data_IF_288590886535
#
_entry.id   IF_288590886535
#
_cell.length_a   1.000
_cell.length_b   1.000
_cell.length_c   1.000
_cell.angle_alpha   90.00
_cell.angle_beta   90.00
_cell.angle_gamma   90.00
#
_symmetry.space_group_name_H-M   'P 1'
#
loop_
_entity.id
_entity.type
_entity.pdbx_description
1 polymer ?
#
# COMPACT_ATOMS: atom_id res chain seq x y z
N UNK A 1 -17.17 -6.08 6.93
CA UNK A 1 -17.55 -4.88 5.80
C UNK A 1 -17.91 -3.47 6.02
N UNK A 2 -17.04 -2.13 6.26
CA UNK A 2 -18.47 -0.91 6.12
C UNK A 2 -18.45 -0.95 4.40
N UNK A 3 -19.93 -0.96 4.55
CA UNK A 3 -20.99 -1.24 3.17
C UNK A 3 -20.63 0.34 2.54
N UNK A 4 -19.67 1.67 3.27
CA UNK A 4 -20.13 2.77 3.45
C UNK A 4 -18.50 2.88 2.82
N UNK A 5 -17.54 2.66 2.65
CA UNK A 5 -16.29 2.46 2.51
C UNK A 5 -15.78 1.26 1.60
N UNK A 6 -16.74 0.81 1.41
CA UNK A 6 -16.58 -0.71 0.63
C UNK A 6 -15.23 -1.10 1.35
N UNK A 7 -14.39 -1.35 2.62
CA UNK A 7 -13.62 -1.55 3.39
C UNK A 7 -13.85 -3.27 4.23
N UNK A 8 -12.83 -3.75 4.84
CA UNK A 8 -13.00 -4.31 5.95
C UNK A 8 -12.85 -4.09 7.39
N UNK A 9 -14.17 -4.32 8.39
CA UNK A 9 -13.97 -3.33 9.59
C UNK A 9 -12.97 -4.24 10.30
N UNK A 10 -12.12 -3.41 10.64
CA UNK A 10 -10.74 -3.60 11.58
C UNK A 10 -11.46 -3.40 13.03
N UNK A 11 -11.81 -5.09 13.78
CA UNK A 11 -12.49 -5.50 14.49
C UNK A 11 -11.41 -4.90 16.15
N UNK A 12 -10.25 -3.97 16.07
CA UNK A 12 -9.71 -3.61 16.86
C UNK A 12 -10.22 -2.32 18.12
N UNK A 13 -11.39 -1.38 17.87
CA UNK A 13 -12.11 -0.32 18.15
C UNK A 13 -12.72 -0.80 19.23
N UNK A 14 -12.37 -1.82 19.57
CA UNK A 14 -12.70 -2.77 21.51
C UNK A 14 -11.90 -2.51 22.24
N UNK A 15 -12.52 -1.83 23.49
CA UNK A 15 -11.75 -2.28 24.43
C UNK A 15 -10.56 -3.57 25.07
N UNK A 16 -9.39 -3.33 24.97
CA UNK A 16 -8.45 -4.43 25.51
C UNK A 16 -7.88 -5.07 24.35
N UNK A 17 -7.96 -4.30 23.24
CA UNK A 17 -6.99 -4.89 21.55
C UNK A 17 -6.35 -4.37 22.01
N UNK A 18 -4.68 -4.84 21.01
CA UNK A 18 -3.31 -4.34 21.10
C UNK A 18 -3.74 -4.09 19.77
N UNK A 19 -3.66 -2.70 19.31
CA UNK A 19 -3.37 -2.21 17.85
C UNK A 19 -1.96 -1.15 17.88
N UNK A 20 -1.36 -1.78 16.89
CA UNK A 20 -0.26 -1.58 16.50
C UNK A 20 0.01 -0.64 14.71
N UNK A 21 0.53 -0.23 14.68
CA UNK A 21 0.82 0.25 13.09
C UNK A 21 2.21 -0.07 12.85
N UNK A 22 2.68 -0.29 11.31
CA UNK A 22 1.55 -0.76 10.78
C UNK A 22 0.95 -2.37 10.48
N UNK A 23 -0.61 -1.63 10.50
CA UNK A 23 -1.01 -3.10 10.24
C UNK A 23 -1.66 -3.63 8.65
N UNK A 24 -1.37 -4.23 7.80
CA UNK A 24 -1.45 -5.75 7.43
C UNK A 24 -2.71 -6.37 7.43
N UNK A 25 -3.24 -6.42 6.48
CA UNK A 25 -4.22 -7.80 6.06
C UNK A 25 -3.94 -8.59 4.80
N UNK A 26 -3.26 -9.91 4.84
CA UNK A 26 -3.15 -10.53 3.53
C UNK A 26 -4.38 -10.85 2.98
N UNK A 27 -3.69 -11.28 1.52
CA UNK A 27 -4.24 -11.98 0.95
C UNK A 27 -5.25 -13.47 1.37
N UNK A 28 -4.86 -13.93 2.19
CA UNK A 28 -5.71 -14.83 2.89
C UNK A 28 -6.96 -14.24 4.23
N UNK A 29 -6.89 -12.81 4.35
CA UNK A 29 -7.91 -11.96 5.07
C UNK A 29 -7.35 -12.19 6.37
N UNK A 30 -5.96 -12.42 6.62
CA UNK A 30 -5.67 -12.56 8.38
C UNK A 30 -5.03 -11.29 8.32
N UNK A 31 -5.27 -10.50 9.41
CA UNK A 31 -4.89 -9.47 9.95
C UNK A 31 -3.48 -9.68 10.95
N UNK A 32 -2.47 -8.82 10.66
CA UNK A 32 -0.57 -9.51 11.15
C UNK A 32 0.13 -7.74 10.95
N UNK A 33 0.59 -7.54 12.02
CA UNK A 33 1.49 -6.59 12.26
C UNK A 33 2.53 -7.07 11.24
N UNK A 34 3.78 -5.62 10.50
CA UNK A 34 5.19 -5.52 10.59
C UNK A 34 5.63 -4.15 10.95
N UNK A 35 6.47 -4.22 12.09
CA UNK A 35 6.83 -3.33 13.06
C UNK A 35 7.79 -2.32 11.73
N UNK A 36 8.36 -2.66 11.07
CA UNK A 36 9.98 -1.68 10.56
C UNK A 36 10.15 -1.03 11.32
N UNK A 37 11.00 -0.24 10.51
CA UNK A 37 11.59 0.82 11.29
C UNK A 37 11.44 2.08 10.57
N UNK A 38 11.56 3.12 11.49
CA UNK A 38 11.73 4.96 10.93
C UNK A 38 12.58 4.89 10.01
N UNK A 39 12.61 5.89 9.10
CA UNK A 39 13.54 6.30 8.00
C UNK A 39 13.94 5.10 6.96
N UNK A 40 13.36 4.01 6.93
CA UNK A 40 13.81 2.49 6.17
C UNK A 40 12.94 2.32 5.11
N UNK A 41 13.11 1.93 4.28
CA UNK A 41 12.60 0.93 3.32
C UNK A 41 12.40 -0.30 3.50
N UNK A 42 10.95 -0.86 3.13
CA UNK A 42 10.80 -2.28 2.91
C UNK A 42 10.18 -3.06 1.65
N UNK A 43 10.31 -4.13 1.17
CA UNK A 43 9.59 -4.53 0.38
C UNK A 43 8.30 -5.25 0.71
N UNK A 44 7.23 -4.83 0.52
CA UNK A 44 5.23 -5.47 0.66
C UNK A 44 5.57 -6.53 -0.03
N UNK A 45 5.46 -6.16 -1.65
CA UNK A 45 5.51 -7.37 -2.52
C UNK A 45 6.54 -7.82 -3.65
N UNK A 46 6.88 -8.77 -3.68
CA UNK A 46 7.99 -9.02 -4.61
C UNK A 46 7.60 -10.07 -5.51
N UNK A 47 7.65 -10.13 -6.83
CA UNK A 47 6.88 -11.28 -8.08
C UNK A 47 7.86 -10.57 -9.05
N UNK A 48 7.35 -11.63 -9.98
CA UNK A 48 8.47 -11.75 -11.67
C UNK A 48 8.07 -10.38 -12.44
N UNK A 49 7.06 -9.58 -12.51
CA UNK A 49 6.51 -8.48 -12.73
C UNK A 49 6.54 -7.45 -12.06
N UNK A 50 6.32 -7.52 -11.00
CA UNK A 50 5.47 -6.52 -9.98
C UNK A 50 6.72 -6.12 -8.60
N UNK A 51 6.99 -5.57 -8.24
CA UNK A 51 8.22 -4.89 -6.71
C UNK A 51 6.93 -4.28 -5.80
N UNK A 52 7.12 -4.04 -4.77
CA UNK A 52 6.37 -2.49 -4.46
C UNK A 52 6.69 -2.58 -3.34
N UNK A 53 7.77 -1.26 -2.90
CA UNK A 53 8.60 -1.18 -1.74
C UNK A 53 7.78 -0.07 -0.83
N UNK A 54 7.56 0.07 0.33
CA UNK A 54 7.31 1.29 0.97
C UNK A 54 8.35 1.99 1.90
N UNK A 55 8.29 3.24 2.18
CA UNK A 55 9.29 3.93 3.00
C UNK A 55 8.23 3.51 3.91
N UNK A 56 8.81 3.95 5.40
CA UNK A 56 8.12 4.08 6.30
C UNK A 56 8.93 5.18 7.22
N UNK A 57 7.59 6.04 7.53
CA UNK A 57 8.34 6.84 8.82
C UNK A 57 8.09 6.55 9.99
N UNK A 58 8.53 7.23 11.19
CA UNK A 58 8.44 7.11 12.89
C UNK A 58 8.73 7.76 13.68
N UNK A 59 8.02 7.73 14.68
CA UNK A 59 7.99 8.27 15.79
C UNK A 59 8.56 7.34 16.95
N UNK A 60 9.92 7.83 18.07
CA UNK A 60 10.61 7.12 19.12
C UNK A 60 9.87 7.81 20.22
N UNK A 61 8.97 7.21 21.32
CA UNK A 61 8.50 7.78 22.32
C UNK A 61 9.71 7.31 22.99
N UNK A 62 10.17 7.73 24.16
CA UNK A 62 11.69 7.48 25.21
C UNK A 62 12.43 6.62 24.68
N UNK A 63 13.36 6.51 25.76
CA UNK A 63 14.47 5.47 24.98
C UNK A 63 14.76 3.90 24.82
N UNK A 64 14.04 3.62 25.69
CA UNK A 64 13.64 2.15 25.93
C UNK A 64 12.50 1.56 24.55
N UNK A 65 11.51 2.48 23.77
CA UNK A 65 10.51 1.98 23.23
C UNK A 65 10.87 1.55 21.94
N UNK A 66 9.77 0.85 21.57
CA UNK A 66 10.09 0.46 19.61
C UNK A 66 9.70 1.94 19.08
N UNK A 67 9.82 2.30 17.97
CA UNK A 67 9.27 3.02 16.63
C UNK A 67 8.08 2.79 16.62
N UNK A 68 7.02 3.68 16.61
CA UNK A 68 5.63 3.55 16.00
C UNK A 68 6.11 4.35 14.51
N UNK A 69 5.90 3.63 13.65
CA UNK A 69 6.07 3.57 12.00
C UNK A 69 4.61 3.50 11.19
N UNK A 70 4.25 4.41 10.28
CA UNK A 70 3.52 4.44 9.49
C UNK A 70 4.51 4.05 8.11
N UNK A 71 3.41 4.19 6.68
CA UNK A 71 3.79 3.97 5.41
C UNK A 71 3.54 5.21 4.70
N UNK A 72 4.59 6.32 4.78
CA UNK A 72 4.73 7.38 3.72
C UNK A 72 4.64 7.42 2.33
N UNK A 73 5.42 6.69 1.77
CA UNK A 73 5.43 6.18 0.53
C UNK A 73 5.70 5.12 0.04
N UNK A 74 5.15 4.89 -1.39
CA UNK A 74 5.20 3.88 -2.23
C UNK A 74 6.04 3.75 -3.53
N UNK A 75 6.76 2.83 -3.82
CA UNK A 75 7.90 2.68 -4.92
C UNK A 75 7.36 1.59 -5.72
N UNK A 76 6.53 2.06 -6.78
CA UNK A 76 5.98 0.25 -7.23
C UNK A 76 6.96 0.39 -8.79
N UNK A 77 7.62 -1.02 -9.20
CA UNK A 77 8.23 -1.23 -10.16
C UNK A 77 7.58 -2.45 -10.80
N UNK A 78 7.62 -2.19 -12.32
CA UNK A 78 6.70 -3.25 -13.34
C UNK A 78 7.66 -3.36 -14.16
N UNK A 79 7.99 -4.19 -15.41
CA UNK A 79 8.74 -3.83 -16.81
C UNK A 79 9.03 -2.22 -17.03
N UNK A 80 10.24 -2.04 -17.03
CA UNK A 80 10.25 -1.07 -18.09
C UNK A 80 10.00 0.36 -16.98
N UNK A 81 9.34 0.21 -15.96
CA UNK A 81 8.64 2.02 -15.18
C UNK A 81 8.77 1.57 -13.90
N UNK A 82 8.92 2.73 -13.15
CA UNK A 82 8.24 2.91 -11.93
C UNK A 82 7.23 3.84 -11.73
N UNK A 83 6.66 3.58 -10.78
CA UNK A 83 5.78 4.30 -10.30
C UNK A 83 5.53 4.91 -8.25
N UNK A 84 5.74 6.63 -8.07
CA UNK A 84 5.73 6.88 -7.14
C UNK A 84 4.30 7.16 -6.35
N UNK A 85 4.21 6.68 -5.16
CA UNK A 85 3.16 7.34 -4.54
C UNK A 85 3.12 8.06 -2.90
N UNK A 86 2.93 9.24 -2.60
CA UNK A 86 3.59 9.50 -1.48
C UNK A 86 2.57 10.26 -0.75
N UNK A 87 2.66 10.61 0.43
CA UNK A 87 2.16 11.10 1.41
C UNK A 87 3.21 12.72 1.74
N UNK A 88 2.98 13.94 1.42
CA UNK A 88 3.87 14.96 1.83
C UNK A 88 3.31 15.30 3.58
N UNK A 89 4.79 15.49 4.08
CA UNK A 89 4.93 16.03 5.04
C UNK A 89 4.17 16.93 6.02
N UNK A 90 3.55 17.08 6.75
CA UNK A 90 2.72 18.51 7.18
C UNK A 90 2.74 18.63 8.56
N UNK A 91 2.85 20.17 9.02
CA UNK A 91 2.40 20.36 10.23
C UNK A 91 1.20 20.38 10.56
N UNK A 92 0.40 21.14 10.00
CA UNK A 92 -1.28 21.15 10.75
C UNK A 92 -2.19 20.11 9.28
N UNK A 93 -2.43 19.42 9.42
CA UNK A 93 -3.80 18.93 8.69
C UNK A 93 -5.14 19.82 8.59
N UNK A 94 -5.51 19.57 7.32
CA UNK A 94 -6.74 20.39 6.83
C UNK A 94 -7.06 19.29 5.62
N UNK A 95 -8.28 18.77 5.28
CA UNK A 95 -8.72 17.74 4.33
C UNK A 95 -8.74 18.74 3.18
N UNK A 96 -8.70 19.08 2.96
CA UNK A 96 -8.96 20.58 1.78
C UNK A 96 -7.87 20.44 1.03
N UNK A 97 -6.70 20.33 1.62
CA UNK A 97 -5.08 20.78 1.46
C UNK A 97 -5.14 19.13 0.74
N UNK A 98 -4.63 19.25 -0.86
CA UNK A 98 -3.98 17.89 -1.07
C UNK A 98 -2.10 17.64 -1.11
N UNK A 99 -1.80 16.96 -0.19
CA UNK A 99 -0.87 16.00 0.37
C UNK A 99 -0.67 14.88 -0.65
N UNK A 100 -1.15 14.68 -1.68
CA UNK A 100 -0.68 13.48 -2.65
C UNK A 100 0.61 14.08 -3.55
N UNK A 101 1.29 13.08 -3.47
CA UNK A 101 2.49 13.03 -4.32
C UNK A 101 2.90 12.16 -5.08
N UNK A 102 2.71 12.46 -6.81
CA UNK A 102 2.53 11.16 -7.68
C UNK A 102 4.33 11.64 -8.57
N UNK A 103 4.22 10.81 -9.31
CA UNK A 103 5.90 10.86 -10.03
C UNK A 103 5.41 8.87 -10.90
N UNK A 104 5.82 9.12 -12.21
CA UNK A 104 5.42 8.11 -12.52
C UNK A 104 7.08 7.99 -13.70
N UNK A 105 8.01 7.37 -13.70
CA UNK A 105 9.16 7.10 -14.13
C UNK A 105 10.41 8.33 -13.84
N UNK A 106 10.28 9.27 -12.45
CA UNK A 106 10.44 9.96 -11.99
C UNK A 106 9.86 11.44 -12.73
N UNK A 107 8.91 11.54 -13.37
CA UNK A 107 8.31 12.63 -13.71
C UNK A 107 7.41 12.85 -12.89
N UNK A 108 6.84 14.13 -12.53
CA UNK A 108 5.69 14.42 -11.50
C UNK A 108 4.55 14.51 -12.18
N UNK A 109 3.50 13.60 -11.79
CA UNK A 109 2.31 13.68 -12.29
C UNK A 109 1.02 14.96 -12.23
N UNK A 110 0.64 15.10 -12.91
CA UNK A 110 -0.49 16.37 -12.84
C UNK A 110 -1.55 16.01 -13.03
N UNK A 111 -2.17 15.18 -11.96
CA UNK A 111 -3.85 15.41 -11.48
C UNK A 111 -4.54 16.36 -10.75
N UNK A 112 -6.02 16.74 -11.40
CA UNK A 112 -6.28 17.71 -11.03
C UNK A 112 -7.02 17.33 -9.49
N UNK A 113 -6.91 18.49 -8.66
CA UNK A 113 -8.08 18.49 -7.52
C UNK A 113 -9.00 17.86 -7.10
N UNK A 114 -9.88 17.04 -8.44
CA UNK A 114 -11.55 17.04 -8.32
C UNK A 114 -11.74 15.76 -8.55
N UNK A 115 -12.57 14.93 -7.43
CA UNK A 115 -13.16 13.69 -7.77
C UNK A 115 -13.35 12.91 -9.34
N UNK A 116 -12.66 12.11 -9.96
CA UNK A 116 -13.13 11.55 -10.95
C UNK A 116 -11.74 12.10 -11.90
N UNK A 117 -11.49 12.87 -11.57
CA UNK A 117 -10.22 13.68 -12.66
C UNK A 117 -9.46 12.27 -12.96
N UNK A 118 -8.46 11.87 -13.73
CA UNK A 118 -8.03 11.02 -14.84
C UNK A 118 -6.68 11.40 -15.52
N UNK A 119 -5.90 10.54 -15.39
CA UNK A 119 -4.21 10.80 -16.23
C UNK A 119 -4.07 9.61 -16.41
N UNK A 120 -3.54 9.78 -17.48
CA UNK A 120 -2.98 8.29 -18.22
C UNK A 120 -1.32 8.12 -18.57
N UNK A 121 -0.90 7.21 -18.42
CA UNK A 121 0.40 7.28 -19.08
C UNK A 121 0.27 7.44 -20.78
N UNK A 122 1.53 8.35 -21.40
CA UNK A 122 1.64 8.13 -22.83
C UNK A 122 2.64 7.45 -23.46
N UNK A 123 3.53 7.07 -22.29
CA UNK A 123 4.77 5.94 -22.34
C UNK A 123 3.93 4.80 -22.56
N UNK A 124 2.80 4.16 -21.52
CA UNK A 124 2.12 3.06 -20.75
C UNK A 124 1.31 3.28 -20.83
N UNK A 125 0.00 2.84 -22.17
CA UNK A 125 -1.19 2.96 -21.62
C UNK A 125 -2.15 2.45 -21.00
N UNK A 126 -1.83 1.05 -20.41
CA UNK A 126 -2.06 0.27 -19.44
C UNK A 126 -2.43 0.59 -17.90
N UNK A 127 -1.78 1.79 -17.66
CA UNK A 127 -1.37 2.80 -16.24
C UNK A 127 -2.44 3.79 -16.57
N UNK A 128 -3.31 4.05 -15.42
CA UNK A 128 -4.27 5.24 -15.02
C UNK A 128 -4.64 5.16 -13.46
N UNK A 129 -4.49 6.22 -13.75
CA UNK A 129 -4.54 6.96 -12.05
C UNK A 129 -6.48 7.79 -12.10
N UNK A 130 -6.74 7.73 -10.87
CA UNK A 130 -7.82 8.51 -10.67
C UNK A 130 -8.00 9.25 -10.04
N UNK A 131 -8.42 10.06 -8.85
CA UNK A 131 -8.86 10.56 -8.05
C UNK A 131 -9.94 10.09 -7.15
N UNK A 132 -10.14 10.08 -6.21
CA UNK A 132 -11.02 9.07 -5.44
C UNK A 132 -11.54 10.20 -4.69
N UNK A 133 -11.12 11.35 -4.52
CA UNK A 133 -11.58 12.32 -3.44
C UNK A 133 -10.95 14.11 -4.24
N UNK A 134 -11.33 14.89 -3.79
CA UNK A 134 -10.87 16.25 -4.52
C UNK A 134 -10.00 16.53 -4.04
N UNK A 135 -9.31 16.23 -2.73
CA UNK A 135 -8.06 15.52 -1.81
C UNK A 135 -7.55 14.75 -1.08
N UNK A 136 -6.29 14.52 -1.32
CA UNK A 136 -5.59 13.11 -0.63
C UNK A 136 -5.96 11.96 -1.09
N UNK A 137 -6.90 11.34 -1.83
CA UNK A 137 -7.20 10.37 -2.37
C UNK A 137 -7.02 9.92 -3.85
N UNK A 138 -6.30 8.60 -4.26
CA UNK A 138 -5.73 8.49 -5.46
C UNK A 138 -6.15 7.03 -5.61
N UNK A 139 -6.44 6.11 -6.84
CA UNK A 139 -6.70 5.13 -7.17
C UNK A 139 -5.55 4.89 -8.32
N UNK A 140 -4.81 3.98 -8.61
CA UNK A 140 -3.72 3.38 -9.57
C UNK A 140 -4.26 1.93 -10.29
N UNK A 141 -4.67 2.11 -11.44
CA UNK A 141 -4.94 1.09 -12.16
C UNK A 141 -3.64 0.77 -12.67
N UNK A 142 -3.18 -0.41 -13.57
CA UNK A 142 -2.39 -1.14 -13.89
C UNK A 142 -3.57 -2.56 -14.47
N UNK A 143 -3.58 -2.15 -15.74
CA UNK A 143 -4.59 -2.83 -16.82
C UNK A 143 -3.84 -4.71 -16.84
N UNK A 144 -4.83 -5.58 -15.33
CA UNK A 144 -4.63 -7.02 -15.48
C UNK A 144 -3.73 -7.46 -14.77
N UNK A 145 -3.00 -6.42 -13.87
CA UNK A 145 -1.73 -6.84 -12.77
C UNK A 145 -2.64 -6.48 -11.40
N UNK A 146 -2.81 -5.17 -11.36
CA UNK A 146 -2.84 -4.57 -10.07
C UNK A 146 -3.74 -3.86 -10.03
N UNK A 147 -4.27 -2.96 -8.79
CA UNK A 147 -4.66 -1.62 -8.42
C UNK A 147 -4.41 -1.19 -6.79
N UNK A 148 -4.26 -0.24 -6.70
CA UNK A 148 -4.02 0.32 -5.34
C UNK A 148 -4.52 1.83 -5.17
N UNK A 149 -5.65 1.42 -3.89
CA UNK A 149 -6.25 2.43 -3.75
C UNK A 149 -5.50 3.51 -2.39
N UNK A 150 -4.88 4.73 -2.65
CA UNK A 150 -4.27 5.27 -1.53
C UNK A 150 -5.21 6.90 -1.11
N UNK A 151 -4.90 6.64 0.19
CA UNK A 151 -5.66 7.85 1.14
C UNK A 151 -4.26 7.96 1.52
N UNK A 152 -4.04 9.55 1.68
CA UNK A 152 -3.28 10.41 2.64
C UNK A 152 -3.98 10.86 4.18
N UNK A 153 -3.47 10.13 4.93
CA UNK A 153 -4.52 10.51 6.29
C UNK A 153 -3.37 11.23 7.42
N UNK A 154 -3.50 11.94 8.60
CA UNK A 154 -3.01 12.23 9.34
C UNK A 154 -3.25 11.03 10.59
N UNK A 155 -1.92 11.05 11.53
CA UNK A 155 -2.53 11.00 12.96
C UNK A 155 -3.35 11.83 14.28
N UNK A 156 -4.57 11.43 14.42
CA UNK A 156 -5.18 12.45 15.21
C UNK A 156 -4.58 12.88 16.51
N UNK A 157 -5.09 14.00 17.22
CA UNK A 157 -4.67 14.02 18.62
C UNK A 157 -5.58 13.03 19.42
N UNK A 158 -6.53 12.08 18.96
CA UNK A 158 -7.23 11.61 19.43
C UNK A 158 -6.24 9.85 19.02
N UNK A 159 -6.17 9.73 18.03
CA UNK A 159 -5.56 8.26 18.32
C UNK A 159 -3.61 8.36 19.04
N UNK A 160 -2.95 10.04 19.00
CA UNK A 160 -1.67 10.23 19.19
C UNK A 160 -2.13 9.80 21.18
N UNK A 161 -3.29 10.52 21.59
CA UNK A 161 -3.52 9.71 23.04
C UNK A 161 -3.68 8.61 23.18
N UNK A 162 -4.65 7.61 22.29
CA UNK A 162 -5.01 6.34 22.63
C UNK A 162 -3.64 5.35 22.50
N UNK A 163 -2.86 5.78 21.83
CA UNK A 163 -1.91 5.08 21.42
C UNK A 163 -0.42 5.54 22.26
N UNK A 164 -0.44 6.86 22.44
CA UNK A 164 0.40 7.19 23.49
C UNK A 164 1.65 7.82 21.98
N UNK A 165 1.72 8.01 21.08
CA UNK A 165 2.08 8.51 20.39
C UNK A 165 3.10 9.40 20.53
N UNK A 166 2.77 10.38 21.51
CA UNK A 166 3.27 11.91 21.99
C UNK A 166 3.65 12.97 21.13
N UNK A 167 2.53 12.95 19.49
CA UNK A 167 2.90 13.82 18.49
C UNK A 167 2.39 15.03 19.13
N UNK A 168 3.37 15.86 18.43
CA UNK A 168 3.15 17.25 18.98
C UNK A 168 3.25 18.54 17.74
N UNK A 169 2.49 19.45 17.67
CA UNK A 169 2.34 20.46 16.44
C UNK A 169 3.45 20.86 15.50
N UNK A 170 4.51 19.52 15.43
CA UNK A 170 5.70 19.97 14.97
C UNK A 170 5.07 18.82 13.24
N UNK A 171 4.85 17.83 13.00
CA UNK A 171 4.31 17.23 12.19
C UNK A 171 3.17 16.07 12.95
N UNK A 172 2.15 16.15 11.53
CA UNK A 172 0.91 15.49 11.78
C UNK A 172 1.21 13.64 11.22
N UNK A 173 2.42 13.21 10.99
CA UNK A 173 3.01 12.31 10.15
C UNK A 173 1.88 11.99 9.67
N UNK A 174 1.69 12.74 7.95
CA UNK A 174 1.06 12.51 7.18
C UNK A 174 1.37 11.02 6.48
N UNK A 175 0.71 10.01 6.80
CA UNK A 175 0.81 8.54 5.89
C UNK A 175 -0.18 8.02 4.64
N UNK A 176 -0.10 7.05 4.26
CA UNK A 176 -1.02 6.44 3.21
C UNK A 176 -1.75 5.15 4.03
N UNK A 177 -3.11 5.24 3.69
CA UNK A 177 -3.95 4.55 4.24
C UNK A 177 -4.25 3.56 2.65
N UNK A 178 -3.76 2.11 2.83
CA UNK A 178 -3.61 1.70 1.43
C UNK A 178 -4.36 0.12 1.12
N UNK A 179 -5.05 0.08 0.13
CA UNK A 179 -5.66 -1.05 -0.40
C UNK A 179 -5.07 -1.95 -1.67
N UNK A 180 -4.71 -2.58 -1.47
CA UNK A 180 -4.01 -3.32 -2.84
C UNK A 180 -4.92 -4.83 -3.17
N UNK A 181 -5.02 -4.76 -4.72
CA UNK A 181 -5.85 -5.55 -5.20
C UNK A 181 -5.27 -6.17 -6.36
N UNK A 182 -4.27 -7.67 -5.79
CA UNK A 182 -4.07 -8.33 -7.17
C UNK A 182 -4.41 -8.58 -7.87
N UNK A 183 -4.37 -9.20 -9.40
CA UNK A 183 -4.91 -10.15 -10.22
C UNK A 183 -3.80 -10.39 -10.85
N UNK A 184 -2.65 -10.53 -10.86
CA UNK A 184 -1.96 -11.71 -11.93
C UNK A 184 -0.39 -11.83 -11.14
N UNK A 185 -0.93 -12.51 -9.69
CA UNK A 185 0.96 -12.77 -8.94
C UNK A 185 0.80 -14.52 -9.54
N UNK A 186 2.01 -14.75 -9.21
CA UNK A 186 2.31 -16.06 -9.27
C UNK A 186 2.80 -16.80 -8.02
N UNK A 187 3.00 -17.95 -8.23
CA UNK A 187 2.95 -18.80 -6.82
C UNK A 187 4.22 -18.57 -6.57
N UNK A 188 4.77 -17.94 -6.70
CA UNK A 188 6.27 -17.64 -6.53
C UNK A 188 6.19 -16.11 -5.69
N UNK A 189 5.36 -15.34 -5.43
CA UNK A 189 5.08 -13.98 -5.12
C UNK A 189 5.90 -14.05 -2.97
N UNK A 190 6.69 -13.25 -3.03
CA UNK A 190 6.89 -12.82 -1.34
C UNK A 190 7.22 -11.36 -1.11
N UNK A 191 7.33 -11.20 0.23
CA UNK A 191 7.64 -9.72 0.29
C UNK A 191 6.61 -9.76 1.71
N UNK A 192 6.56 -8.73 2.78
CA UNK A 192 6.16 -8.53 3.76
C UNK A 192 4.15 -9.09 3.75
N UNK A 193 3.73 -8.16 2.65
CA UNK A 193 2.46 -8.57 2.38
C UNK A 193 2.30 -9.41 1.35
N UNK A 194 3.68 -9.89 0.44
CA UNK A 194 2.90 -10.90 -0.84
C UNK A 194 3.14 -12.29 -0.74
N UNK A 195 3.94 -12.61 0.75
CA UNK A 195 3.95 -13.77 1.01
C UNK A 195 2.43 -14.28 1.70
N UNK A 196 1.50 -13.79 1.91
CA UNK A 196 0.36 -14.04 2.21
C UNK A 196 -0.67 -14.47 0.89
N UNK A 197 -0.41 -14.03 -0.44
CA UNK A 197 -0.85 -14.34 -1.49
C UNK A 197 -0.49 -15.60 -1.91
N UNK A 198 0.48 -16.20 -1.29
CA UNK A 198 0.66 -17.60 -2.04
C UNK A 198 -0.46 -18.93 -1.30
N UNK A 199 -0.58 -19.74 -2.65
CA UNK A 199 -1.71 -20.62 -2.85
C UNK A 199 -1.12 -21.37 -1.66
N UNK A 200 -0.39 -22.30 -1.80
CA UNK A 200 0.10 -23.22 -1.01
C UNK A 200 1.00 -23.15 0.45
N UNK A 201 0.94 -21.86 0.85
CA UNK A 201 1.43 -21.30 1.78
C UNK A 201 0.62 -21.09 3.17
N UNK A 202 0.71 -22.20 3.81
CA UNK A 202 -0.16 -21.58 5.15
C UNK A 202 0.11 -20.91 6.18
N UNK A 203 -0.45 -19.73 6.30
CA UNK A 203 -0.09 -18.27 7.08
C UNK A 203 1.04 -18.93 8.34
N UNK A 204 2.15 -18.31 8.27
CA UNK A 204 3.05 -18.17 9.13
C UNK A 204 2.70 -17.53 10.22
N UNK A 205 2.20 -17.03 10.32
CA UNK A 205 1.11 -16.28 11.24
C UNK A 205 0.87 -17.40 12.77
N UNK A 206 1.79 -17.02 13.77
CA UNK A 206 1.68 -18.32 14.73
C UNK A 206 -0.05 -17.79 15.15
N UNK A 207 -0.91 -18.78 14.92
CA UNK A 207 -2.10 -18.82 15.11
C UNK A 207 -2.58 -18.46 16.80
N UNK A 208 -1.81 -18.94 17.55
CA UNK A 208 -1.60 -18.85 19.10
C UNK A 208 -1.66 -17.45 19.57
N UNK A 209 -1.43 -16.30 19.15
CA UNK A 209 -1.62 -15.03 18.88
C UNK A 209 -3.21 -13.92 18.40
N UNK A 210 -3.43 -13.43 19.10
CA UNK A 210 -4.23 -12.46 18.81
C UNK A 210 -4.19 -11.69 17.59
N UNK A 211 -2.94 -11.41 16.89
CA UNK A 211 -2.76 -10.83 15.97
C UNK A 211 -0.60 -11.01 15.29
N UNK A 212 -0.18 -12.03 14.71
CA UNK A 212 1.30 -12.66 14.49
C UNK A 212 1.56 -11.23 13.91
N UNK A 213 2.84 -11.15 14.21
CA UNK A 213 3.93 -10.06 13.87
C UNK A 213 4.56 -10.95 12.69
N UNK A 214 4.40 -10.61 11.34
CA UNK A 214 5.33 -11.57 10.39
C UNK A 214 6.63 -10.46 9.90
N UNK A 215 7.89 -12.11 9.75
CA UNK A 215 8.74 -11.14 8.79
C UNK A 215 9.88 -10.85 9.93
N UNK A 216 10.97 -9.77 9.29
CA UNK A 216 12.29 -10.03 10.20
C UNK A 216 12.64 -8.29 9.53
N UNK A 217 13.13 -7.49 9.63
CA UNK A 217 13.52 -6.52 8.90
C UNK A 217 14.73 -6.33 8.56
N UNK A 218 15.35 -7.80 8.50
CA UNK A 218 16.89 -7.42 7.88
C UNK A 218 16.32 -8.45 6.25
N UNK A 219 14.93 -9.04 6.40
CA UNK A 219 14.47 -10.08 5.41
C UNK A 219 14.05 -8.85 4.09
N UNK A 220 13.21 -7.93 4.81
CA UNK A 220 12.37 -7.56 4.09
C UNK A 220 13.25 -5.97 3.74
N UNK A 221 14.24 -5.46 3.97
CA UNK A 221 14.85 -4.17 4.07
C UNK A 221 15.48 -4.05 2.75
N UNK A 222 15.42 -2.76 1.89
CA UNK A 222 15.70 -2.32 1.02
C UNK A 222 16.73 -1.18 0.67
N UNK A 223 17.55 -1.33 0.26
CA UNK A 223 18.79 0.05 0.00
C UNK A 223 17.91 1.45 -0.80
N UNK A 224 16.53 1.18 -0.86
CA UNK A 224 15.61 2.69 -1.62
C UNK A 224 14.25 1.87 -1.85
N UNK A 225 13.65 3.09 -2.36
CA UNK A 225 12.41 2.83 -2.41
C UNK A 225 12.33 2.10 -4.00
N UNK A 226 13.20 2.53 -5.01
CA UNK A 226 12.94 1.41 -6.05
C UNK A 226 14.07 0.11 -6.41
N UNK A 227 14.70 -0.11 -5.14
CA UNK A 227 15.78 -0.74 -5.30
C UNK A 227 15.45 -2.16 -4.72
N UNK A 228 15.70 -3.21 -5.71
CA UNK A 228 14.78 -4.58 -5.85
C UNK A 228 16.00 -5.06 -4.98
N UNK A 229 16.67 -5.16 -4.05
CA UNK A 229 17.84 -5.67 -3.12
C UNK A 229 17.58 -6.20 -1.74
N UNK A 230 16.33 -6.46 -1.51
CA UNK A 230 15.62 -7.26 -0.62
C UNK A 230 16.18 -8.90 -0.87
N UNK A 231 16.62 -9.59 0.44
CA UNK A 231 16.48 -10.88 0.21
C UNK A 231 15.18 -11.68 -0.08
N UNK A 232 14.01 -11.12 0.22
CA UNK A 232 12.81 -11.93 -0.54
C UNK A 232 12.54 -11.67 -2.20
N UNK A 233 13.93 -10.94 -2.86
CA UNK A 233 13.44 -10.42 -4.13
C UNK A 233 13.16 -11.37 -5.17
N UNK A 234 11.97 -11.15 -5.93
CA UNK A 234 11.86 -11.65 -6.88
C UNK A 234 11.62 -11.64 -8.41
N UNK A 235 11.78 -10.43 -8.15
CA UNK A 235 11.33 -9.19 -9.42
C UNK A 235 12.63 -9.52 -10.45
N UNK A 236 12.08 -9.65 -11.72
CA UNK A 236 13.07 -9.52 -13.08
C UNK A 236 12.36 -8.57 -14.10
N UNK A 237 13.07 -7.41 -14.53
CA UNK A 237 12.80 -6.37 -14.84
C UNK A 237 12.78 -6.79 -16.72
N UNK A 238 13.57 -8.09 -17.28
CA UNK A 238 13.33 -8.04 -18.52
C UNK A 238 12.22 -8.47 -19.00
N UNK A 239 10.92 -8.26 -17.97
CA UNK A 239 9.58 -8.71 -18.26
C UNK A 239 8.69 -7.86 -19.42
N UNK A 240 9.29 -6.73 -20.30
CA UNK A 240 8.13 -6.14 -20.33
C UNK A 240 7.57 -6.15 -21.64
N UNK A 241 7.72 -7.11 -22.69
CA UNK A 241 7.35 -7.57 -23.97
C UNK A 241 6.02 -9.00 -23.19
N UNK A 242 5.83 -9.06 -22.22
CA UNK A 242 4.72 -9.97 -21.67
C UNK A 242 3.26 -9.21 -21.34
N UNK A 243 3.85 -8.10 -20.19
CA UNK A 243 3.22 -7.06 -19.93
C UNK A 243 2.41 -6.17 -21.06
N UNK A 244 2.76 -5.64 -22.15
CA UNK A 244 2.33 -5.31 -22.91
C UNK A 244 1.46 -6.21 -24.08
N UNK A 245 1.91 -7.57 -24.17
CA UNK A 245 1.15 -7.88 -24.87
C UNK A 245 -0.20 -8.66 -23.96
N UNK A 246 -0.23 -8.49 -22.94
CA UNK A 246 -1.74 -8.68 -21.84
C UNK A 246 -2.50 -7.73 -21.94
N UNK A 247 -1.70 -6.48 -21.92
CA UNK A 247 -2.24 -5.15 -21.79
C UNK A 247 -3.71 -5.07 -23.55
N UNK A 248 -2.49 -5.30 -24.59
CA UNK A 248 -2.78 -5.10 -25.83
C UNK A 248 -4.72 -6.06 -26.07
N UNK A 249 -4.35 -6.97 -25.17
CA UNK A 249 -5.37 -7.76 -25.56
C UNK A 249 -6.57 -8.03 -24.74
N UNK A 250 -6.34 -6.99 -23.59
CA UNK A 250 -7.47 -6.83 -22.43
C UNK A 250 -8.07 -5.07 -22.74
N UNK A 251 -7.66 -4.28 -23.66
CA UNK A 251 -7.94 -3.21 -24.26
C UNK A 251 -9.03 -3.86 -25.37
N UNK A 252 -8.93 -4.59 -26.07
CA UNK A 252 -9.70 -5.03 -27.24
C UNK A 252 -10.97 -5.74 -26.23
N UNK A 253 -11.30 -5.72 -25.15
CA UNK A 253 -12.17 -6.16 -24.52
C UNK A 253 -13.48 -5.49 -24.10
N UNK A 254 -12.89 -4.02 -24.60
CA UNK A 254 -13.33 -3.18 -23.82
C UNK A 254 -12.92 -2.67 -22.20
N UNK A 255 -12.63 -1.67 -21.78
CA UNK A 255 -12.19 -1.23 -20.26
C UNK A 255 -13.48 -1.34 -19.35
N UNK A 256 -13.42 -2.44 -18.44
CA UNK A 256 -14.64 -2.43 -17.35
C UNK A 256 -14.67 -0.91 -16.75
N UNK A 257 -15.66 0.33 -16.77
CA UNK A 257 -15.85 1.26 -16.38
C UNK A 257 -15.49 0.35 -14.91
N UNK A 258 -14.76 0.42 -13.76
CA UNK A 258 -14.36 0.49 -12.79
C UNK A 258 -15.46 1.09 -11.73
N UNK A 259 -16.59 1.33 -11.55
CA UNK A 259 -17.53 1.38 -11.02
C UNK A 259 -17.68 0.29 -9.20
N UNK A 260 -16.42 0.77 -8.43
CA UNK A 260 -16.71 -0.17 -7.23
C UNK A 260 -18.05 -0.78 -6.74
N UNK A 261 -18.68 -1.37 -7.33
CA UNK A 261 -19.55 -1.76 -6.96
C UNK A 261 -19.70 -3.35 -6.11
N UNK A 262 -19.78 -2.85 -4.53
CA UNK A 262 -19.84 -3.69 -3.66
C UNK A 262 -20.50 -4.72 -3.54
N UNK A 263 -20.20 -6.22 -4.25
CA UNK A 263 -21.02 -7.23 -4.36
C UNK A 263 -20.94 -8.19 -3.25
N UNK A 264 -21.63 -8.92 -2.63
CA UNK A 264 -20.86 -9.75 -1.67
C UNK A 264 -20.82 -10.78 -1.99
N UNK A 265 -20.17 -11.70 -3.12
CA UNK A 265 -19.64 -12.45 -4.10
C UNK A 265 -17.79 -12.62 -4.19
N UNK A 266 -17.93 -13.83 -3.42
CA UNK A 266 -16.13 -14.20 -3.16
C UNK A 266 -15.66 -14.16 -4.31
N UNK A 267 -14.90 -13.32 -4.81
CA UNK A 267 -13.32 -13.51 -5.78
C UNK A 267 -12.15 -12.57 -5.46
N UNK A 268 -11.35 -13.22 -5.54
CA UNK A 268 -9.98 -12.26 -5.85
C UNK A 268 -9.42 -11.57 -3.77
N UNK A 269 -8.49 -12.37 -3.76
CA UNK A 269 -7.75 -12.11 -2.22
C UNK A 269 -7.65 -10.46 -2.65
N UNK A 270 -7.86 -9.33 -1.09
CA UNK A 270 -7.39 -8.14 -1.27
C UNK A 270 -6.29 -8.38 -0.34
N UNK A 271 -5.44 -7.23 -0.24
CA UNK A 271 -4.52 -7.16 0.84
C UNK A 271 -4.68 -5.51 0.94
N UNK A 272 -4.45 -4.99 2.59
CA UNK A 272 -4.81 -3.64 2.92
C UNK A 272 -3.24 -3.72 3.82
N UNK A 273 -2.99 -2.48 3.30
CA UNK A 273 -2.61 -1.70 4.76
C UNK A 273 -3.07 -0.80 5.25
N UNK A 274 -3.51 -0.99 6.76
CA UNK A 274 -4.73 0.19 6.95
C UNK A 274 -4.10 0.29 8.76
N UNK A 275 -3.73 1.66 8.44
CA UNK A 275 -3.29 2.45 10.03
C UNK A 275 -5.16 2.67 10.32
N UNK A 276 -5.07 3.10 11.36
CA UNK A 276 -6.33 3.70 12.27
C UNK A 276 -5.92 3.36 14.12
#
# INVERSE_FOLDING_TARGET
>A
MDCTLCKPVCNCDRPGAVCQDPRFIGGDGITFYFHGQRDRDFCLVTDRHLHINAHFIGKRVGANNRDFTWVQSLGVLFPGHHLFVGARKTAAWDDAIDRLELAFDGEPIKLPPAEGAEWHSQTAPHISLTRTRDANGVAVGVVAQFAINAVVVPITEEDSKRHGYNITDEDCFAHLDLVFTFYNLTDDVHGILGQTYRKNNPSRARMDVAVPVLGGEKEFATSGIFSTDCLAARFQAGGAAAVEKMGKEHENMGTPRTTMQCHSRRASGYGMACTR
#
